data_IF_186486282836
#
_entry.id   IF_186486282836
#
_cell.length_a   1.000
_cell.length_b   1.000
_cell.length_c   1.000
_cell.angle_alpha   90.00
_cell.angle_beta   90.00
_cell.angle_gamma   90.00
#
_symmetry.space_group_name_H-M   'P 1'
#
loop_
_entity.id
_entity.type
_entity.pdbx_description
1 polymer ?
#
# COMPACT_ATOMS: atom_id res chain seq x y z
N UNK A 1 -15.26 -4.81 10.46
CA UNK A 1 -13.56 -4.28 11.45
C UNK A 1 -13.34 -2.37 10.50
N UNK A 2 -12.02 -1.85 10.76
CA UNK A 2 -12.13 -0.46 10.47
C UNK A 2 -12.69 -0.17 9.28
N UNK A 3 -13.58 1.00 9.42
CA UNK A 3 -13.59 1.06 7.68
C UNK A 3 -15.19 0.58 7.52
N UNK A 4 -15.45 -0.47 7.88
CA UNK A 4 -17.20 -1.12 7.47
C UNK A 4 -17.72 0.12 7.44
N UNK A 5 -19.12 -0.10 6.69
CA UNK A 5 -19.86 0.70 6.85
C UNK A 5 -21.36 0.06 7.34
N UNK A 6 -22.41 -0.10 8.31
CA UNK A 6 -23.24 -0.75 9.08
C UNK A 6 -24.53 0.00 9.34
N UNK A 7 -25.24 -0.30 9.25
CA UNK A 7 -26.91 -0.39 9.22
C UNK A 7 -27.01 0.10 10.69
N UNK A 8 -27.50 0.31 11.28
CA UNK A 8 -27.56 0.12 12.64
C UNK A 8 -29.45 0.68 13.32
N UNK A 9 -30.05 -0.19 13.86
CA UNK A 9 -31.46 0.62 14.69
C UNK A 9 -31.44 0.51 15.86
N UNK A 10 -31.95 1.83 16.49
CA UNK A 10 -32.23 2.35 17.83
C UNK A 10 -32.03 3.65 17.96
N UNK A 11 -31.18 4.65 19.20
CA UNK A 11 -30.51 5.73 19.42
C UNK A 11 -28.89 5.31 18.99
N UNK A 12 -29.17 6.30 18.29
CA UNK A 12 -27.58 6.66 17.54
C UNK A 12 -27.02 7.85 18.15
N UNK A 13 -27.86 8.73 18.82
CA UNK A 13 -27.23 10.16 19.13
C UNK A 13 -25.98 10.17 20.30
N UNK A 14 -25.99 8.95 20.93
CA UNK A 14 -23.92 8.87 21.54
C UNK A 14 -24.68 9.35 23.53
N UNK A 15 -26.31 9.40 23.95
CA UNK A 15 -26.71 10.00 25.17
C UNK A 15 -26.42 8.89 26.20
N UNK A 16 -25.86 9.39 27.24
CA UNK A 16 -26.15 8.07 28.48
C UNK A 16 -27.61 7.48 27.88
N UNK A 17 -27.18 6.07 27.99
CA UNK A 17 -28.24 5.26 28.71
C UNK A 17 -29.23 5.10 27.43
N UNK A 18 -28.84 5.45 26.08
CA UNK A 18 -29.29 5.48 24.98
C UNK A 18 -28.41 4.04 24.04
N UNK A 19 -28.74 3.08 23.71
CA UNK A 19 -28.31 1.76 22.42
C UNK A 19 -28.44 1.68 21.13
N UNK A 20 -27.86 1.59 20.19
CA UNK A 20 -27.71 1.09 18.74
C UNK A 20 -27.64 -0.07 18.84
N UNK A 21 -28.28 -1.29 17.99
CA UNK A 21 -28.32 -2.24 17.69
C UNK A 21 -27.16 -2.25 16.41
N UNK A 22 -26.07 -2.64 15.99
CA UNK A 22 -25.43 -3.19 14.37
C UNK A 22 -26.37 -4.32 14.27
N UNK A 23 -27.45 -3.99 12.45
CA UNK A 23 -27.96 -4.72 12.54
C UNK A 23 -27.56 -5.77 10.74
N UNK A 24 -26.81 -4.82 10.36
CA UNK A 24 -26.13 -5.11 9.01
C UNK A 24 -24.93 -4.69 8.67
N UNK A 25 -23.67 -5.49 7.67
CA UNK A 25 -22.47 -4.57 7.75
C UNK A 25 -22.90 -4.77 5.95
N UNK A 26 -23.06 -3.64 5.41
CA UNK A 26 -22.71 -3.02 4.17
C UNK A 26 -22.04 -3.76 3.25
N UNK A 27 -22.31 -3.96 1.76
CA UNK A 27 -21.18 -4.72 1.02
C UNK A 27 -19.72 -3.66 0.66
N UNK A 28 -18.95 -4.19 1.09
CA UNK A 28 -17.72 -4.05 1.09
C UNK A 28 -16.81 -3.93 -0.06
N UNK A 29 -16.62 -2.19 -0.47
CA UNK A 29 -15.82 -1.81 -1.90
C UNK A 29 -14.66 -2.64 -1.99
N UNK A 30 -13.92 -1.93 -1.10
CA UNK A 30 -12.34 -2.46 -1.02
C UNK A 30 -11.70 -3.40 0.24
N UNK A 31 -10.92 -4.30 0.39
CA UNK A 31 -11.07 -5.10 1.54
C UNK A 31 -9.51 -5.36 1.64
N UNK A 32 -8.92 -4.85 2.56
CA UNK A 32 -7.56 -5.03 2.67
C UNK A 32 -7.20 -6.41 3.96
N UNK A 33 -6.19 -7.66 3.05
CA UNK A 33 -6.03 -8.56 4.30
C UNK A 33 -4.66 -8.59 4.62
N UNK A 34 -4.70 -9.35 5.64
CA UNK A 34 -3.21 -9.66 5.75
C UNK A 34 -3.29 -11.76 5.99
N UNK A 35 -2.20 -12.40 5.86
CA UNK A 35 -1.97 -13.20 5.87
C UNK A 35 -1.41 -14.24 7.44
N UNK A 36 -2.12 -15.13 7.94
CA UNK A 36 -1.53 -14.90 9.33
C UNK A 36 0.06 -15.43 8.89
N UNK A 37 1.48 -15.13 9.14
CA UNK A 37 2.10 -15.54 8.84
C UNK A 37 3.00 -16.34 10.04
N UNK A 38 2.48 -16.91 11.14
CA UNK A 38 3.12 -18.00 11.90
C UNK A 38 1.92 -18.80 12.81
N UNK A 39 2.08 -20.09 13.02
CA UNK A 39 1.06 -20.58 13.60
C UNK A 39 0.35 -21.57 13.07
N UNK A 40 -1.14 -22.36 14.13
CA UNK A 40 -1.60 -23.74 13.41
C UNK A 40 -2.99 -22.71 12.49
N UNK A 41 -2.69 -21.44 12.18
CA UNK A 41 -3.53 -20.58 11.25
C UNK A 41 -2.73 -20.14 9.88
N UNK A 42 -2.03 -20.58 9.74
CA UNK A 42 -0.81 -20.43 8.54
C UNK A 42 -1.64 -20.46 7.46
N UNK A 43 -1.60 -19.62 6.30
CA UNK A 43 -2.25 -19.20 5.20
C UNK A 43 -3.69 -18.99 5.54
N UNK A 44 -4.63 -18.61 6.68
CA UNK A 44 -5.72 -18.02 7.03
C UNK A 44 -5.60 -16.57 6.69
N UNK A 45 -6.37 -15.54 5.94
CA UNK A 45 -6.48 -14.15 5.79
C UNK A 45 -7.94 -13.87 6.48
N UNK A 46 -6.89 -12.59 6.89
CA UNK A 46 -7.34 -11.66 7.71
C UNK A 46 -8.12 -10.37 7.58
N UNK A 47 -9.43 -9.79 7.73
CA UNK A 47 -9.74 -8.80 6.83
C UNK A 47 -8.81 -7.32 8.36
N UNK A 48 -7.77 -6.29 7.76
CA UNK A 48 -7.60 -5.55 8.27
C UNK A 48 -8.78 -4.34 8.16
N UNK A 49 -8.58 -3.48 7.11
CA UNK A 49 -9.38 -2.68 6.61
C UNK A 49 -10.17 -2.85 5.71
N UNK A 50 -11.11 -1.98 5.41
CA UNK A 50 -12.35 -1.88 4.58
C UNK A 50 -12.63 -0.60 4.01
N UNK A 51 -12.79 -0.83 2.45
CA UNK A 51 -13.77 1.02 1.90
C UNK A 51 -12.25 1.68 2.44
N UNK A 52 -11.52 1.76 2.19
CA UNK A 52 -10.22 2.37 1.70
C UNK A 52 -10.03 2.69 0.37
N UNK A 53 -9.81 3.62 0.32
CA UNK A 53 -9.40 4.32 -1.34
C UNK A 53 -7.78 4.58 -1.73
N UNK A 54 -7.04 4.44 -0.43
CA UNK A 54 -5.79 4.89 -0.64
C UNK A 54 -5.16 4.00 0.06
N UNK A 55 -4.65 3.08 -0.20
CA UNK A 55 -2.74 2.69 0.42
C UNK A 55 -2.24 3.51 0.40
N UNK A 56 -1.47 4.23 1.21
CA UNK A 56 -0.05 5.02 1.35
C UNK A 56 0.98 4.34 1.88
N UNK A 57 1.78 3.96 1.40
CA UNK A 57 2.83 3.34 1.57
C UNK A 57 4.45 4.31 1.89
N UNK A 58 4.75 4.53 3.59
CA UNK A 58 5.05 5.25 3.77
C UNK A 58 6.84 4.45 4.03
N UNK A 59 8.13 4.93 2.91
CA UNK A 59 9.15 4.76 3.00
C UNK A 59 10.04 5.91 3.38
N UNK A 60 11.24 5.58 4.32
CA UNK A 60 12.58 6.37 4.37
C UNK A 60 13.62 6.62 3.11
N UNK A 61 14.35 7.12 2.26
CA UNK A 61 15.36 7.48 1.53
C UNK A 61 16.67 6.82 2.22
N UNK A 62 16.38 7.18 3.47
CA UNK A 62 17.57 6.64 4.43
C UNK A 62 17.15 6.22 5.94
N UNK A 63 17.79 5.84 6.66
CA UNK A 63 18.05 5.64 8.30
C UNK A 63 16.26 5.46 8.73
N UNK A 64 15.68 4.32 8.37
CA UNK A 64 16.63 3.04 7.85
C UNK A 64 16.33 3.25 5.87
N UNK A 65 17.21 2.45 5.74
CA UNK A 65 17.29 2.38 3.89
C UNK A 65 16.02 1.57 3.60
N UNK A 66 15.80 1.99 2.55
CA UNK A 66 14.76 1.34 1.60
C UNK A 66 14.38 -0.17 1.57
N UNK A 67 13.48 -0.60 1.57
CA UNK A 67 13.14 -1.79 1.24
C UNK A 67 12.35 -2.73 0.09
N UNK A 68 12.72 -2.53 -1.03
CA UNK A 68 12.05 -2.35 -2.81
C UNK A 68 11.03 -3.73 -2.06
N UNK A 69 11.36 -4.89 -2.10
CA UNK A 69 10.62 -6.09 -1.53
C UNK A 69 9.22 -5.85 -0.66
N UNK A 70 9.31 -5.11 0.27
CA UNK A 70 8.40 -4.50 1.20
C UNK A 70 7.45 -3.84 0.46
N UNK A 71 7.72 -2.95 -0.32
CA UNK A 71 7.23 -2.00 -1.04
C UNK A 71 6.37 -2.77 -2.04
N UNK A 72 6.94 -3.49 -3.01
CA UNK A 72 6.46 -4.39 -3.55
C UNK A 72 5.19 -5.30 -2.93
N UNK A 73 5.36 -5.60 -2.26
CA UNK A 73 4.46 -6.54 -1.23
C UNK A 73 3.03 -5.39 -1.29
N UNK A 74 3.45 -4.26 -0.65
CA UNK A 74 2.25 -3.70 -0.23
C UNK A 74 1.79 -2.86 -1.61
N UNK A 75 2.39 -3.15 -2.82
CA UNK A 75 1.46 -2.50 -4.04
C UNK A 75 0.94 -3.86 -4.62
N UNK A 76 1.41 -4.82 -4.59
CA UNK A 76 0.59 -6.35 -4.57
C UNK A 76 -0.74 -5.94 -4.01
N UNK A 77 -0.53 -6.27 -2.18
CA UNK A 77 -1.48 -5.76 -1.33
C UNK A 77 -2.81 -4.95 -1.73
N UNK A 78 -2.69 -3.86 -2.31
CA UNK A 78 -3.21 -2.86 -2.71
C UNK A 78 -4.02 -2.82 -3.72
N UNK A 79 -2.92 -3.71 -5.17
CA UNK A 79 -4.11 -3.95 -6.18
C UNK A 79 -5.18 -4.95 -6.03
N UNK A 80 -4.89 -5.93 -5.27
CA UNK A 80 -5.91 -7.14 -4.94
C UNK A 80 -6.85 -6.47 -3.79
N UNK A 81 -6.38 -5.80 -2.74
CA UNK A 81 -7.28 -4.94 -2.31
C UNK A 81 -8.59 -3.76 -3.16
N UNK A 82 -8.34 -3.90 -4.41
CA UNK A 82 -8.55 -2.88 -5.53
C UNK A 82 -8.27 -1.16 -4.52
N UNK A 83 -7.35 -1.19 -4.13
CA UNK A 83 -6.96 -0.09 -3.65
C UNK A 83 -5.88 0.87 -4.46
N UNK A 84 -5.47 2.33 -4.43
CA UNK A 84 -5.06 3.10 -5.08
C UNK A 84 -3.75 3.16 -4.50
N UNK A 85 -2.76 2.83 -5.02
CA UNK A 85 -1.20 2.53 -4.35
C UNK A 85 -0.74 4.41 -4.33
N UNK A 86 -0.20 4.82 -3.32
CA UNK A 86 0.67 6.13 -3.05
C UNK A 86 1.83 6.17 -2.55
N UNK A 87 2.90 5.89 -2.94
CA UNK A 87 4.31 6.26 -2.26
C UNK A 87 4.46 7.03 -1.63
N UNK A 88 5.09 7.39 -0.45
CA UNK A 88 5.49 8.58 0.10
C UNK A 88 6.95 8.17 0.92
N UNK A 89 8.14 9.34 0.02
CA UNK A 89 9.34 9.45 0.21
C UNK A 89 9.77 9.92 1.43
N UNK A 90 9.75 9.83 2.40
CA UNK A 90 10.37 10.55 3.70
C UNK A 90 11.72 10.57 3.61
N UNK A 91 12.44 11.83 4.72
CA UNK A 91 13.60 12.13 4.52
C UNK A 91 14.67 12.09 3.27
N UNK A 92 13.59 13.22 2.49
CA UNK A 92 14.23 13.36 1.40
C UNK A 92 15.48 14.46 1.25
N UNK A 93 15.84 14.51 2.22
CA UNK A 93 17.07 15.33 2.90
C UNK A 93 18.48 14.35 3.34
N UNK A 94 18.28 13.28 3.21
CA UNK A 94 19.36 12.32 3.82
C UNK A 94 20.06 11.38 2.37
N UNK A 95 19.41 11.07 1.41
CA UNK A 95 19.35 10.46 0.18
C UNK A 95 18.41 11.17 -1.14
N UNK A 96 18.88 10.77 -2.32
CA UNK A 96 17.85 11.03 -3.62
C UNK A 96 17.43 10.13 -4.16
N UNK A 97 16.39 10.33 -4.05
CA UNK A 97 14.85 9.75 -4.38
C UNK A 97 15.63 8.77 -6.13
N UNK A 98 16.12 8.97 -6.70
CA UNK A 98 15.80 8.88 -8.12
C UNK A 98 15.89 7.29 -8.44
N UNK A 99 16.47 6.46 -7.46
CA UNK A 99 16.55 5.26 -7.82
C UNK A 99 15.35 4.10 -7.52
N UNK A 100 14.35 4.97 -6.05
CA UNK A 100 13.17 4.67 -5.85
C UNK A 100 12.10 5.04 -7.06
N UNK A 101 12.34 5.84 -7.93
CA UNK A 101 11.40 6.57 -8.60
C UNK A 101 11.27 5.96 -10.21
N UNK A 102 12.54 5.63 -10.43
CA UNK A 102 12.55 4.85 -11.36
C UNK A 102 12.16 3.65 -11.22
N UNK A 103 12.39 3.05 -10.21
CA UNK A 103 11.44 1.51 -9.77
C UNK A 103 9.85 1.46 -9.92
N UNK A 104 9.25 2.90 -9.53
CA UNK A 104 7.90 3.16 -9.36
C UNK A 104 6.83 3.61 -10.34
N UNK A 105 7.60 4.79 -10.90
CA UNK A 105 6.66 5.39 -11.39
C UNK A 105 6.75 4.83 -12.96
N UNK A 106 7.01 4.01 -13.25
CA UNK A 106 6.90 3.09 -14.80
C UNK A 106 5.56 2.34 -14.16
N UNK A 107 5.58 1.79 -12.72
CA UNK A 107 4.35 1.49 -12.17
C UNK A 107 2.92 1.82 -12.48
N UNK A 108 2.73 3.38 -12.64
CA UNK A 108 2.02 4.37 -13.01
C UNK A 108 1.78 4.82 -11.03
N UNK A 109 2.53 4.07 -10.10
CA UNK A 109 2.55 4.65 -9.08
C UNK A 109 2.87 6.11 -8.78
N UNK A 110 2.20 7.11 -8.11
CA UNK A 110 2.35 8.10 -7.65
C UNK A 110 3.73 8.19 -6.56
N UNK A 111 4.43 8.99 -6.47
CA UNK A 111 5.52 8.94 -5.80
C UNK A 111 4.96 10.39 -5.42
N UNK A 112 5.48 10.61 -3.80
CA UNK A 112 5.39 12.52 -2.95
C UNK A 112 6.72 12.11 -2.02
N UNK A 113 7.74 13.03 -2.48
CA UNK A 113 8.48 12.93 -1.22
C UNK A 113 8.79 14.54 -0.18
N UNK A 114 9.00 13.73 1.28
CA UNK A 114 8.89 15.13 2.25
C UNK A 114 9.93 15.18 2.86
N UNK A 115 10.26 15.91 3.65
CA UNK A 115 11.15 16.36 4.79
C UNK A 115 11.17 16.87 6.02
N UNK A 116 11.72 17.19 7.14
CA UNK A 116 11.43 17.63 8.28
C UNK A 116 12.63 19.05 7.97
N UNK A 117 12.29 19.90 8.22
CA UNK A 117 12.73 21.33 8.26
C UNK A 117 12.48 21.96 9.18
N UNK A 118 13.28 23.18 9.63
CA UNK A 118 13.13 23.77 11.01
C UNK A 118 11.54 24.59 10.98
N UNK A 119 11.20 24.48 9.95
CA UNK A 119 9.45 25.75 9.21
C UNK A 119 8.43 24.70 9.61
N UNK A 120 8.78 23.13 9.73
CA UNK A 120 7.46 21.61 9.35
C UNK A 120 7.86 20.91 8.72
N UNK A 121 7.40 20.00 7.93
CA UNK A 121 7.88 18.83 6.91
C UNK A 121 7.33 19.41 5.59
N UNK A 122 8.53 19.71 4.37
CA UNK A 122 8.46 20.75 3.55
C UNK A 122 7.91 19.16 2.47
N UNK A 123 6.80 19.50 1.78
CA UNK A 123 6.14 18.70 0.72
C UNK A 123 4.46 17.96 1.73
N UNK A 124 4.27 18.10 2.45
CA UNK A 124 3.27 17.61 3.71
C UNK A 124 2.30 18.35 2.32
N UNK A 125 2.10 19.28 2.40
CA UNK A 125 0.83 20.06 1.43
C UNK A 125 0.53 18.94 0.26
N UNK A 126 1.31 18.82 -0.38
CA UNK A 126 1.40 17.91 -1.56
C UNK A 126 0.53 16.40 -1.29
N UNK A 127 1.05 16.05 0.11
CA UNK A 127 0.78 14.67 0.87
C UNK A 127 -0.37 14.91 1.31
N UNK A 128 -1.22 16.15 1.72
CA UNK A 128 -2.58 16.44 2.00
C UNK A 128 -3.77 16.60 0.97
N UNK A 129 -3.24 16.97 -0.16
CA UNK A 129 -4.23 17.17 -1.30
C UNK A 129 -4.32 15.72 -1.66
N UNK A 130 -3.60 14.79 -1.95
CA UNK A 130 -3.60 13.71 -2.28
C UNK A 130 -4.74 12.99 -1.37
N UNK A 131 -4.34 13.27 -0.47
CA UNK A 131 -5.35 12.36 1.06
C UNK A 131 -6.75 13.23 1.28
N UNK A 132 -6.88 14.12 0.47
CA UNK A 132 -8.35 15.06 0.63
C UNK A 132 -9.18 14.43 0.19
N UNK A 133 -10.42 14.14 0.99
CA UNK A 133 -11.82 13.71 1.03
C UNK A 133 -11.63 11.63 1.03
N UNK A 134 -10.68 11.40 1.21
CA UNK A 134 -9.95 9.93 0.65
C UNK A 134 -10.37 9.14 2.09
N UNK A 135 -10.43 7.99 2.18
CA UNK A 135 -10.56 6.76 3.18
C UNK A 135 -8.80 6.44 3.05
N UNK A 136 -7.69 6.95 3.68
CA UNK A 136 -6.48 6.42 3.65
C UNK A 136 -5.45 5.42 4.65
N UNK A 137 -5.07 4.47 3.84
CA UNK A 137 -4.73 3.66 5.12
C UNK A 137 -3.02 3.71 5.13
N UNK A 138 -2.20 3.75 6.18
CA UNK A 138 -0.82 4.24 5.85
C UNK A 138 -0.55 2.71 6.55
N UNK A 139 0.70 2.46 5.72
CA UNK A 139 1.61 0.90 5.99
C UNK A 139 3.28 1.81 5.76
N UNK A 140 3.72 0.94 6.52
CA UNK A 140 5.49 1.19 6.37
C UNK A 140 5.93 0.82 8.02
N UNK A 141 7.66 0.18 7.33
CA UNK A 141 8.08 -0.10 8.59
C UNK A 141 8.42 0.79 9.38
N UNK A 142 9.03 0.33 10.49
CA UNK A 142 9.38 1.24 11.97
C UNK A 142 10.92 2.22 11.30
N UNK A 143 10.19 3.58 11.98
CA UNK A 143 11.44 4.65 11.82
C UNK A 143 11.47 5.25 10.37
N UNK A 144 9.88 4.73 9.46
CA UNK A 144 10.44 5.57 8.16
C UNK A 144 9.71 7.09 8.21
N UNK A 145 8.48 7.40 9.60
CA UNK A 145 8.69 8.45 10.10
C UNK A 145 6.93 8.35 9.55
N UNK A 146 6.54 7.23 9.39
CA UNK A 146 5.15 7.06 9.44
C UNK A 146 3.99 7.89 10.70
N UNK A 147 4.09 8.05 11.67
CA UNK A 147 3.72 8.97 12.98
C UNK A 147 4.09 10.39 12.78
N UNK A 148 5.14 10.53 12.50
CA UNK A 148 5.51 12.08 12.40
C UNK A 148 4.57 12.81 11.12
N UNK A 149 4.27 11.71 9.71
CA UNK A 149 3.69 12.22 8.73
C UNK A 149 2.07 12.23 9.41
N UNK A 150 1.59 11.05 10.04
CA UNK A 150 0.34 11.31 10.43
C UNK A 150 0.08 12.37 11.39
N UNK A 151 1.27 12.55 12.07
CA UNK A 151 0.81 14.05 13.04
C UNK A 151 1.12 15.01 12.32
N UNK A 152 0.97 15.72 11.39
CA UNK A 152 1.07 16.65 10.37
C UNK A 152 0.51 16.84 9.58
N UNK A 153 -0.60 15.79 9.21
CA UNK A 153 -1.57 15.49 8.35
C UNK A 153 -2.74 15.44 9.61
N UNK A 154 -2.86 15.46 10.82
CA UNK A 154 -4.12 15.53 11.47
C UNK A 154 -3.13 15.98 12.98
N UNK A 155 -3.03 16.81 12.89
CA UNK A 155 -2.62 17.42 14.69
C UNK A 155 -3.16 17.15 15.64
N UNK A 156 -4.68 16.70 15.63
CA UNK A 156 -5.25 16.22 16.85
C UNK A 156 -5.19 14.34 17.10
N UNK A 157 -4.59 13.62 16.01
CA UNK A 157 -4.29 12.74 16.44
C UNK A 157 -2.85 12.73 17.29
N UNK A 158 -2.35 13.08 17.74
CA UNK A 158 -1.03 13.04 19.09
C UNK A 158 -0.49 11.88 19.26
N UNK A 159 0.30 11.51 18.22
CA UNK A 159 1.09 9.82 17.69
C UNK A 159 2.16 10.35 18.92
N UNK A 160 2.81 9.48 19.70
CA UNK A 160 3.67 9.18 20.27
C UNK A 160 4.84 9.23 19.09
N UNK A 161 5.72 9.95 18.63
CA UNK A 161 6.78 9.83 17.93
C UNK A 161 7.97 9.41 19.02
N UNK A 162 8.86 7.66 18.60
CA UNK A 162 9.83 7.49 19.25
C UNK A 162 10.81 7.16 18.26
N UNK A 163 12.10 7.38 18.96
CA UNK A 163 13.03 6.48 18.44
C UNK A 163 13.48 4.92 18.42
N UNK A 164 13.58 4.54 17.37
CA UNK A 164 13.65 3.33 17.26
C UNK A 164 14.95 2.79 17.98
N UNK A 165 14.67 1.67 19.00
CA UNK A 165 15.99 1.40 20.05
C UNK A 165 16.65 0.54 19.52
N UNK A 166 18.40 1.11 19.16
CA UNK A 166 19.08 0.80 18.26
C UNK A 166 20.33 -0.53 18.67
N UNK A 167 19.62 -1.43 19.70
CA UNK A 167 20.09 -2.04 20.64
C UNK A 167 19.47 -3.50 20.12
N UNK A 168 18.00 -3.49 19.88
CA UNK A 168 17.04 -4.47 19.68
C UNK A 168 16.04 -4.69 18.55
N UNK A 169 15.79 -3.94 17.63
CA UNK A 169 15.42 -3.36 16.76
C UNK A 169 13.47 -3.31 16.62
N UNK A 170 13.43 -3.26 18.22
CA UNK A 170 12.27 -3.28 18.08
C UNK A 170 11.82 -2.51 19.08
N UNK A 171 10.77 -1.19 17.98
CA UNK A 171 10.66 0.01 18.94
C UNK A 171 9.68 -0.83 20.27
N UNK A 172 9.61 0.22 20.86
CA UNK A 172 8.26 -0.21 22.09
C UNK A 172 7.02 -0.31 21.54
N UNK A 173 6.34 -0.92 21.01
CA UNK A 173 4.62 -0.62 20.73
C UNK A 173 3.87 0.09 21.66
N UNK A 174 3.65 1.16 21.59
CA UNK A 174 3.08 1.91 22.44
C UNK A 174 1.23 1.74 21.49
N UNK A 175 0.83 0.87 20.30
CA UNK A 175 -0.38 1.01 20.08
C UNK A 175 -0.76 -0.24 19.49
N UNK A 176 -1.22 -1.70 19.86
CA UNK A 176 -1.46 -2.39 18.73
C UNK A 176 -3.08 -2.23 18.22
N UNK A 177 -3.31 -1.36 17.84
CA UNK A 177 -4.51 -1.50 17.45
C UNK A 177 -4.89 -0.44 16.53
N UNK A 178 -5.62 -0.71 15.28
CA UNK A 178 -6.15 0.02 14.32
C UNK A 178 -6.56 1.02 14.72
N UNK A 179 -6.64 2.41 14.70
CA UNK A 179 -6.89 3.75 14.94
C UNK A 179 -7.26 4.67 13.20
N UNK A 180 -8.27 4.96 13.40
CA UNK A 180 -8.92 5.86 12.46
C UNK A 180 -9.23 7.03 12.62
N UNK A 181 -8.54 8.37 12.19
CA UNK A 181 -8.97 9.89 12.54
C UNK A 181 -9.67 10.47 11.47
N UNK A 182 -10.21 11.35 11.76
CA UNK A 182 -10.53 11.87 10.68
C UNK A 182 -9.70 12.97 10.17
N UNK A 183 -9.57 12.91 8.84
CA UNK A 183 -8.88 13.86 7.68
C UNK A 183 -9.56 16.02 7.92
N UNK A 184 -8.87 16.56 8.07
CA UNK A 184 -8.95 17.71 8.31
C UNK A 184 -9.75 18.36 7.13
N UNK A 185 -9.05 17.76 6.42
CA UNK A 185 -9.57 17.87 4.48
C UNK A 185 -10.80 17.20 4.10
N UNK A 186 -11.09 16.42 4.96
CA UNK A 186 -12.24 15.64 4.68
C UNK A 186 -11.61 13.60 4.78
N UNK A 187 -12.35 12.93 4.50
CA UNK A 187 -12.39 11.43 4.55
C UNK A 187 -11.36 11.04 6.14
N UNK A 188 -10.46 10.08 5.80
CA UNK A 188 -10.08 9.12 7.29
C UNK A 188 -8.47 9.09 6.96
N UNK A 189 -7.29 8.96 7.89
CA UNK A 189 -6.48 8.55 7.71
C UNK A 189 -6.56 7.04 8.97
N UNK A 190 -6.00 6.23 8.38
CA UNK A 190 -5.75 4.79 9.28
C UNK A 190 -4.73 4.22 9.32
N UNK A 191 -4.06 4.55 10.79
CA UNK A 191 -2.64 4.01 11.24
C UNK A 191 -3.12 2.52 11.49
N UNK A 192 -1.88 1.69 10.62
CA UNK A 192 -1.62 0.60 10.99
C UNK A 192 -0.65 0.12 11.55
N UNK A 193 -0.36 0.19 13.45
CA UNK A 193 0.74 -0.36 13.84
C UNK A 193 0.87 -1.52 13.89
N UNK A 194 2.29 -2.14 13.64
CA UNK A 194 2.32 -3.49 13.75
C UNK A 194 2.26 -4.54 12.48
N UNK A 195 1.52 -3.67 11.56
CA UNK A 195 1.54 -4.58 10.16
C UNK A 195 2.90 -4.33 9.92
N UNK A 196 3.80 -5.04 9.47
CA UNK A 196 5.13 -5.24 9.17
C UNK A 196 5.47 -5.75 7.81
N UNK A 197 4.12 -6.33 7.36
CA UNK A 197 3.92 -7.32 6.16
C UNK A 197 2.87 -7.51 5.81
N UNK A 198 2.32 -7.49 4.68
CA UNK A 198 1.07 -8.42 4.03
C UNK A 198 1.63 -9.60 3.15
N UNK A 199 1.05 -10.75 4.07
CA UNK A 199 1.17 -11.86 3.21
C UNK A 199 0.52 -12.13 2.05
N UNK A 200 1.11 -12.30 0.56
CA UNK A 200 0.71 -11.68 -0.67
C UNK A 200 0.31 -13.34 -1.41
N UNK A 201 0.25 -13.70 -0.82
CA UNK A 201 0.66 -15.50 -1.25
C UNK A 201 -0.51 -16.13 -1.83
N UNK A 202 -1.90 -15.43 -1.35
CA UNK A 202 -3.30 -15.87 -1.74
C UNK A 202 -2.84 -14.95 -3.24
N UNK A 203 -2.24 -14.33 -3.92
CA UNK A 203 -2.66 -13.00 -4.97
C UNK A 203 -2.31 -13.60 -5.58
N UNK A 204 -3.18 -14.04 -7.24
CA UNK A 204 -3.19 -14.59 -8.50
C UNK A 204 -2.40 -13.65 -9.20
N UNK A 205 -1.47 -13.84 -10.51
CA UNK A 205 -1.29 -12.84 -11.43
C UNK A 205 -2.09 -12.12 -12.03
N UNK A 206 -3.83 -12.19 -12.37
CA UNK A 206 -4.80 -11.82 -12.70
C UNK A 206 -5.08 -10.61 -11.85
N UNK A 207 -4.63 -11.00 -10.22
CA UNK A 207 -5.03 -9.69 -9.18
C UNK A 207 -4.02 -8.71 -9.10
N UNK A 208 -2.98 -9.07 -9.41
CA UNK A 208 -1.89 -7.94 -10.03
C UNK A 208 -1.97 -7.14 -11.15
N UNK A 209 -2.54 -7.85 -12.26
CA UNK A 209 -2.81 -6.86 -13.78
C UNK A 209 -4.15 -5.83 -13.60
N UNK A 210 -4.85 -6.71 -12.65
CA UNK A 210 -5.87 -5.89 -12.41
C UNK A 210 -5.56 -4.00 -12.70
N UNK A 211 -4.47 -4.33 -11.64
CA UNK A 211 -3.89 -2.89 -11.21
C UNK A 211 -3.36 -1.88 -12.39
N UNK A 212 -3.87 -2.87 -13.63
CA UNK A 212 -2.78 -2.30 -14.54
C UNK A 212 -3.63 -2.14 -16.08
N UNK A 213 -4.49 -1.29 -16.24
CA UNK A 213 -5.64 -1.41 -17.21
C UNK A 213 -4.90 -1.49 -18.77
N UNK A 214 -3.86 -1.00 -18.64
CA UNK A 214 -3.52 -1.45 -19.81
C UNK A 214 -2.68 -2.38 -20.28
N UNK A 215 -2.27 -3.18 -19.19
CA UNK A 215 -1.37 -3.89 -19.75
C UNK A 215 -2.73 -5.70 -19.23
N UNK A 216 -3.52 -5.47 -18.85
CA UNK A 216 -5.12 -6.09 -18.40
C UNK A 216 -5.23 -5.98 -19.60
N UNK A 217 -5.78 -4.81 -21.03
CA UNK A 217 -6.21 -4.93 -22.17
C UNK A 217 -5.47 -5.87 -22.85
N UNK A 218 -3.94 -5.73 -23.33
CA UNK A 218 -3.22 -6.79 -23.79
C UNK A 218 -2.98 -7.98 -23.50
N UNK A 219 -3.47 -8.54 -22.33
CA UNK A 219 -3.57 -9.40 -21.89
C UNK A 219 -4.20 -10.49 -22.41
N UNK A 220 -5.41 -9.82 -22.85
CA UNK A 220 -6.66 -10.73 -23.34
C UNK A 220 -6.39 -11.13 -25.11
N UNK A 221 -4.70 -10.79 -25.26
CA UNK A 221 -4.67 -11.30 -26.60
C UNK A 221 -3.60 -12.76 -26.10
N UNK A 222 -3.40 -13.09 -24.82
CA UNK A 222 -1.85 -13.96 -24.53
C UNK A 222 -2.98 -15.47 -24.95
N UNK A 223 -2.28 -16.49 -24.87
CA UNK A 223 -2.58 -17.66 -24.73
C UNK A 223 -3.43 -18.12 -23.54
N UNK A 224 -4.21 -18.97 -23.65
CA UNK A 224 -4.76 -19.28 -22.33
C UNK A 224 -3.74 -19.64 -21.32
N UNK A 225 -4.51 -19.48 -20.12
CA UNK A 225 -3.31 -20.24 -18.69
C UNK A 225 -1.84 -19.23 -19.25
N UNK A 226 -1.78 -18.10 -19.82
CA UNK A 226 -0.38 -17.55 -19.69
C UNK A 226 0.16 -17.01 -18.25
N UNK A 227 1.18 -16.96 -17.81
CA UNK A 227 1.87 -17.12 -16.89
C UNK A 227 2.59 -15.67 -16.66
N UNK A 228 2.54 -15.31 -17.80
CA UNK A 228 3.19 -13.67 -17.90
C UNK A 228 4.38 -13.39 -17.71
N UNK A 229 5.31 -14.55 -16.96
CA UNK A 229 6.50 -14.32 -16.71
C UNK A 229 7.53 -14.42 -17.66
N UNK A 230 8.26 -13.49 -17.69
CA UNK A 230 9.75 -13.47 -18.34
C UNK A 230 10.28 -14.87 -19.21
N UNK A 231 9.98 -15.18 -20.72
CA UNK A 231 9.93 -16.07 -21.37
C UNK A 231 9.20 -16.93 -21.70
N UNK A 232 7.97 -16.58 -21.64
CA UNK A 232 6.47 -17.35 -21.76
C UNK A 232 6.74 -17.05 -23.46
N UNK A 233 6.32 -17.98 -24.04
CA UNK A 233 5.98 -18.34 -25.55
C UNK A 233 4.76 -17.29 -26.09
N UNK A 234 5.09 -16.89 -26.78
CA UNK A 234 3.49 -15.73 -27.07
C UNK A 234 2.87 -15.04 -26.09
N UNK A 235 3.88 -14.64 -25.24
CA UNK A 235 2.77 -13.82 -24.16
C UNK A 235 2.96 -12.21 -24.75
N UNK A 236 1.61 -12.14 -25.09
CA UNK A 236 1.27 -10.50 -25.51
C UNK A 236 1.33 -9.01 -25.39
N UNK A 237 2.13 -9.79 -23.82
CA UNK A 237 2.51 -8.24 -23.07
C UNK A 237 4.18 -8.06 -23.84
N UNK A 238 4.85 -9.31 -24.18
CA UNK A 238 6.13 -9.22 -24.96
C UNK A 238 5.87 -8.45 -26.10
N UNK A 239 5.07 -8.90 -27.20
CA UNK A 239 4.41 -8.37 -28.46
C UNK A 239 4.04 -6.96 -28.49
N UNK A 240 3.77 -7.04 -26.93
CA UNK A 240 3.15 -5.47 -27.18
C UNK A 240 4.50 -4.28 -27.04
N UNK A 241 5.05 -4.53 -26.23
CA UNK A 241 6.13 -4.13 -25.74
C UNK A 241 7.32 -4.38 -26.98
N UNK A 242 7.42 -4.78 -27.71
CA UNK A 242 8.57 -4.71 -29.14
C UNK A 242 8.00 -4.42 -30.52
N UNK A 243 6.52 -4.33 -30.41
CA UNK A 243 5.50 -3.98 -31.38
C UNK A 243 5.69 -2.04 -31.68
N UNK A 244 6.20 -1.20 -30.38
CA UNK A 244 6.39 0.15 -30.29
C UNK A 244 7.49 0.63 -31.90
N UNK A 245 6.38 1.12 -32.25
CA UNK A 245 7.24 1.76 -33.45
C UNK A 245 8.99 3.15 -33.23
N UNK A 246 8.30 3.94 -32.07
CA UNK A 246 9.41 4.38 -31.39
C UNK A 246 10.27 3.92 -30.36
N UNK A 247 11.78 4.20 -30.20
CA UNK A 247 12.54 3.69 -29.45
C UNK A 247 11.86 4.07 -27.68
N UNK A 248 11.98 5.35 -27.68
CA UNK A 248 11.19 5.69 -26.22
C UNK A 248 10.15 5.35 -25.85
N UNK A 249 9.25 4.84 -27.44
CA UNK A 249 7.67 4.07 -26.09
C UNK A 249 8.31 2.91 -26.62
N UNK A 250 9.11 2.62 -27.18
CA UNK A 250 9.49 0.81 -27.05
C UNK A 250 9.74 0.76 -25.12
N UNK A 251 11.19 1.42 -24.97
CA UNK A 251 11.81 1.15 -23.67
C UNK A 251 10.37 1.79 -22.36
N UNK A 252 9.39 2.70 -22.57
CA UNK A 252 8.70 2.66 -21.69
C UNK A 252 7.86 1.92 -21.26
N UNK A 253 7.21 0.90 -22.37
CA UNK A 253 6.64 -0.18 -22.79
C UNK A 253 7.52 -1.76 -21.85
N UNK A 254 8.47 -1.59 -21.94
CA UNK A 254 9.39 -2.88 -21.57
C UNK A 254 9.45 -2.10 -20.12
N UNK A 255 9.56 -1.28 -19.92
CA UNK A 255 9.85 -0.86 -18.09
C UNK A 255 8.53 -1.38 -17.52
N UNK A 256 7.55 -0.56 -18.55
CA UNK A 256 5.92 -1.16 -17.60
C UNK A 256 6.03 -2.89 -17.69
N UNK A 257 6.18 -3.38 -18.41
CA UNK A 257 6.03 -4.58 -18.46
C UNK A 257 7.26 -5.30 -17.26
N UNK A 258 8.51 -5.27 -16.71
CA UNK A 258 9.44 -5.60 -16.25
C UNK A 258 9.12 -5.27 -15.17
N UNK A 259 8.39 -3.63 -15.11
CA UNK A 259 8.06 -3.46 -13.76
C UNK A 259 6.47 -4.32 -12.83
N UNK A 260 5.87 -4.44 -14.32
CA UNK A 260 5.00 -5.87 -13.44
C UNK A 260 5.21 -6.79 -13.10
N UNK A 261 6.27 -7.55 -13.66
CA UNK A 261 6.98 -8.66 -13.88
C UNK A 261 7.40 -8.91 -12.67
N UNK A 262 7.99 -7.81 -12.08
CA UNK A 262 8.79 -7.61 -10.68
C UNK A 262 7.57 -7.80 -9.69
N UNK A 263 6.80 -7.05 -9.68
CA UNK A 263 5.21 -7.26 -8.73
C UNK A 263 5.17 -8.87 -9.07
N UNK A 264 4.72 -9.42 -9.63
CA UNK A 264 4.44 -10.60 -9.77
C UNK A 264 4.89 -11.40 -9.15
N UNK A 265 6.76 -11.48 -9.15
CA UNK A 265 7.58 -12.66 -8.62
C UNK A 265 7.27 -11.88 -7.30
N UNK A 266 7.17 -11.04 -7.11
CA UNK A 266 7.22 -10.57 -5.56
C UNK A 266 5.95 -11.56 -4.79
N UNK A 267 4.59 -11.64 -5.45
CA UNK A 267 3.39 -12.09 -4.95
C UNK A 267 4.04 -14.06 -5.32
N UNK A 268 4.68 -13.93 -6.52
CA UNK A 268 5.13 -15.57 -6.45
C UNK A 268 6.74 -16.54 -5.57
N UNK A 269 7.31 -15.78 -4.86
CA UNK A 269 8.43 -15.84 -3.56
C UNK A 269 7.67 -15.92 -2.35
N UNK A 270 6.47 -14.99 -2.16
CA UNK A 270 5.49 -15.01 -1.23
C UNK A 270 4.79 -16.81 -0.82
N UNK A 271 4.87 -17.24 -2.37
CA UNK A 271 4.08 -18.40 -2.66
C UNK A 271 4.95 -19.76 -1.89
N UNK A 272 6.32 -19.19 -1.94
CA UNK A 272 7.23 -20.29 -1.92
C UNK A 272 7.57 -20.15 -0.29
N UNK A 273 7.07 -21.52 0.12
CA UNK A 273 7.86 -21.02 1.47
C UNK A 273 9.13 -21.23 2.00
N UNK A 274 10.11 -22.04 1.01
CA UNK A 274 11.55 -21.82 1.02
C UNK A 274 12.41 -19.92 1.16
N UNK A 275 11.38 -19.32 0.47
CA UNK A 275 11.83 -17.82 0.09
C UNK A 275 11.48 -17.04 1.12
N UNK A 276 10.54 -17.31 2.18
CA UNK A 276 9.73 -15.93 3.05
C UNK A 276 10.44 -16.26 4.26
#
# INVERSE_FOLDING_TARGET
VVGDQVAVVGDVSGRKDTLARMVRIEPRRTLLLRSAEDGDSAGSQKPVVANADLLVVVTALADPPPRPRMIDRYLVAAYDAGMEPLLVLTKSDLADPTELLSLYQPLGVRCLATTITESGISGIEVVRQALAGKVSVLVGHSGVGKSTLINALVPAANRVTGHVNEVTGRGRHTSTNLQAVVNPDGGWVIDTPGVRSFGVAHVAADDVLRGFADLAQVAQECPRGCSHEPGVIDCALDQWADKADEASTRETRCGRVDSFRRLLTASLDAQDPTKA
#
